data_IF_670468654536
#
_entry.id   IF_670468654536
#
_cell.length_a   1.000
_cell.length_b   1.000
_cell.length_c   1.000
_cell.angle_alpha   90.00
_cell.angle_beta   90.00
_cell.angle_gamma   90.00
#
_symmetry.space_group_name_H-M   'P 1'
#
loop_
_entity.id
_entity.type
_entity.pdbx_description
1 polymer ?
#
# COMPACT_ATOMS: atom_id res chain seq x y z
N UNK A 1 -8.57 8.04 -16.49
CA UNK A 1 -7.80 6.43 -16.50
C UNK A 1 -9.00 5.30 -16.49
N UNK A 2 -8.21 4.39 -17.16
CA UNK A 2 -8.90 3.44 -17.49
C UNK A 2 -8.76 2.15 -16.75
N UNK A 3 -7.89 2.10 -15.36
CA UNK A 3 -8.11 1.51 -14.22
C UNK A 3 -8.48 1.51 -13.38
N UNK A 4 -9.24 0.07 -13.39
CA UNK A 4 -10.07 0.28 -11.98
C UNK A 4 -9.83 0.52 -10.62
N UNK A 5 -8.66 -0.03 -10.88
CA UNK A 5 -7.60 0.44 -9.06
C UNK A 5 -5.99 1.37 -9.47
N UNK A 6 -6.06 2.22 -8.43
CA UNK A 6 -4.20 2.31 -8.69
C UNK A 6 -3.32 2.77 -7.51
N UNK A 7 -2.32 2.19 -7.13
CA UNK A 7 -1.48 2.00 -6.07
C UNK A 7 -0.31 2.44 -6.16
N UNK A 8 0.19 4.24 -6.04
CA UNK A 8 0.75 4.52 -5.81
C UNK A 8 0.93 4.32 -4.03
N UNK A 9 2.94 4.64 -4.19
CA UNK A 9 3.23 4.60 -2.75
C UNK A 9 2.72 6.26 -2.56
N UNK A 10 3.29 6.97 -1.41
CA UNK A 10 3.10 8.29 -0.67
C UNK A 10 3.91 9.30 -2.33
N UNK A 11 5.16 9.26 -2.51
CA UNK A 11 5.86 9.88 -3.01
C UNK A 11 5.37 9.70 -4.35
N UNK A 12 4.71 9.02 -5.41
CA UNK A 12 4.13 8.76 -6.72
C UNK A 12 2.73 9.37 -6.62
N UNK A 13 1.87 9.44 -5.14
CA UNK A 13 0.64 9.83 -5.23
C UNK A 13 1.18 11.54 -5.27
N UNK A 14 1.88 12.42 -3.97
CA UNK A 14 1.79 12.91 -4.43
C UNK A 14 2.58 13.75 -5.93
N UNK A 15 3.10 12.95 -6.88
CA UNK A 15 3.87 13.48 -8.09
C UNK A 15 2.61 13.44 -8.60
N UNK A 16 1.74 12.43 -8.62
CA UNK A 16 0.57 12.46 -10.01
C UNK A 16 -0.15 13.69 -9.52
N UNK A 17 -0.33 14.22 -8.07
CA UNK A 17 -1.47 14.58 -7.81
C UNK A 17 -1.23 16.09 -8.15
N UNK A 18 -0.03 16.55 -8.31
CA UNK A 18 0.72 17.82 -8.01
C UNK A 18 1.00 18.85 -6.12
N UNK A 19 0.55 17.25 -5.51
CA UNK A 19 0.68 17.64 -3.87
C UNK A 19 1.73 17.82 -3.47
N UNK A 20 2.56 19.14 -2.29
CA UNK A 20 4.13 19.11 -1.95
C UNK A 20 4.00 17.63 -1.34
N UNK A 21 4.74 17.20 -1.21
CA UNK A 21 5.80 16.15 -0.05
C UNK A 21 6.25 16.47 1.30
N UNK A 22 5.42 16.00 1.99
CA UNK A 22 5.76 16.21 3.18
C UNK A 22 6.31 14.88 4.10
N UNK A 23 8.09 14.70 4.57
CA UNK A 23 8.74 13.75 4.71
C UNK A 23 8.07 13.64 6.10
N UNK A 24 7.99 14.75 6.85
CA UNK A 24 7.24 14.85 8.69
C UNK A 24 5.96 14.16 8.50
N UNK A 25 5.24 14.12 7.69
CA UNK A 25 4.03 13.05 7.25
C UNK A 25 2.80 14.34 7.34
N UNK A 26 1.58 14.15 7.02
CA UNK A 26 0.75 14.27 6.54
C UNK A 26 -0.63 13.87 7.49
N UNK A 27 -1.55 14.76 7.75
CA UNK A 27 -2.81 14.85 8.84
C UNK A 27 -3.29 13.58 7.94
N UNK A 28 -4.78 12.99 8.72
CA UNK A 28 -5.26 11.81 8.05
C UNK A 28 -6.56 12.63 7.14
N UNK A 29 -6.79 13.65 7.45
CA UNK A 29 -7.10 14.61 6.90
C UNK A 29 -7.28 14.53 5.26
N UNK A 30 -5.83 15.71 5.32
CA UNK A 30 -5.01 15.65 4.15
C UNK A 30 -5.08 14.03 3.18
N UNK A 31 -4.40 13.04 4.02
CA UNK A 31 -4.12 11.99 3.47
C UNK A 31 -6.00 11.59 2.78
N UNK A 32 -7.13 11.78 3.14
CA UNK A 32 -8.54 11.45 2.71
C UNK A 32 -8.47 12.57 1.75
N UNK A 33 -7.68 13.77 1.20
CA UNK A 33 -7.78 14.83 0.29
C UNK A 33 -6.92 14.24 -0.66
N UNK A 34 -5.64 13.22 -0.54
CA UNK A 34 -4.77 12.71 -1.42
C UNK A 34 -5.49 11.70 -2.38
N UNK A 35 -6.56 10.62 -1.62
CA UNK A 35 -6.70 10.22 -1.77
C UNK A 35 -8.23 10.37 -3.12
N UNK A 36 -9.00 11.40 -2.69
CA UNK A 36 -10.25 12.39 -3.66
C UNK A 36 -9.29 12.67 -4.78
N UNK A 37 -8.19 13.16 -4.70
CA UNK A 37 -7.10 14.21 -5.91
C UNK A 37 -7.28 12.57 -6.44
N UNK A 38 -6.51 11.60 -6.46
CA UNK A 38 -6.46 10.75 -7.31
C UNK A 38 -7.50 9.96 -8.17
N UNK A 39 -8.45 9.76 -7.26
CA UNK A 39 -9.78 9.36 -7.85
C UNK A 39 -10.30 10.47 -8.59
N UNK A 40 -10.27 11.87 -8.50
CA UNK A 40 -11.05 12.34 -8.93
C UNK A 40 -10.99 12.68 -10.51
N UNK A 41 -9.92 12.07 -11.09
CA UNK A 41 -9.34 12.15 -12.66
C UNK A 41 -9.80 11.08 -12.99
N UNK A 42 -10.44 9.83 -12.33
CA UNK A 42 -11.06 8.86 -12.97
C UNK A 42 -12.14 8.00 -11.61
N UNK A 43 -13.06 6.77 -12.56
CA UNK A 43 -13.49 5.68 -12.01
C UNK A 43 -13.43 4.91 -10.98
N UNK A 44 -11.57 5.00 -10.31
CA UNK A 44 -10.71 4.12 -9.70
C UNK A 44 -11.54 4.38 -8.53
N UNK A 45 -10.78 3.01 -8.15
CA UNK A 45 -10.54 3.52 -6.43
C UNK A 45 -8.79 3.29 -6.25
N UNK A 46 -8.35 3.07 -5.20
CA UNK A 46 -7.42 3.76 -4.88
C UNK A 46 -6.67 3.65 -3.61
N UNK A 47 -4.99 2.97 -3.27
CA UNK A 47 -4.48 2.26 -2.47
C UNK A 47 -3.09 3.33 -2.27
N UNK A 48 -3.30 4.08 -1.55
CA UNK A 48 -1.43 4.67 -1.21
C UNK A 48 -0.51 3.83 -0.06
N UNK A 49 0.54 3.26 -1.11
CA UNK A 49 1.44 2.72 0.71
C UNK A 49 2.32 3.33 0.77
N UNK A 50 2.81 3.49 2.29
CA UNK A 50 4.06 4.18 2.92
C UNK A 50 3.78 5.81 3.01
N UNK A 51 2.43 6.09 3.68
CA UNK A 51 2.17 7.55 3.94
C UNK A 51 2.19 7.13 5.50
N UNK A 52 3.59 8.61 5.69
CA UNK A 52 3.29 8.78 7.25
C UNK A 52 2.34 9.74 7.98
N UNK A 53 1.88 9.43 8.79
CA UNK A 53 0.42 9.92 9.02
C UNK A 53 0.61 10.28 10.23
N UNK A 54 0.62 11.57 10.93
CA UNK A 54 0.80 12.25 12.47
C UNK A 54 -0.29 11.40 13.43
N UNK A 55 -1.08 11.28 13.36
CA UNK A 55 -2.52 10.58 14.50
C UNK A 55 -1.79 9.18 14.28
N UNK A 56 -0.56 8.68 14.01
CA UNK A 56 -0.58 6.76 14.08
C UNK A 56 1.08 6.73 15.20
N UNK A 57 0.98 7.77 15.63
CA UNK A 57 2.42 8.06 16.47
C UNK A 57 3.74 7.05 16.03
N UNK A 58 3.95 7.93 14.53
CA UNK A 58 5.41 7.60 13.47
C UNK A 58 5.11 6.52 12.79
N UNK A 59 3.70 5.76 12.83
CA UNK A 59 3.45 4.36 11.88
C UNK A 59 3.25 5.01 10.56
N UNK A 60 3.76 4.28 10.03
CA UNK A 60 3.10 4.37 8.46
C UNK A 60 1.93 3.97 8.02
N UNK A 61 1.03 3.98 7.03
CA UNK A 61 -0.15 3.71 7.11
C UNK A 61 -0.81 3.10 5.30
N UNK A 62 -1.02 2.41 4.93
CA UNK A 62 -1.78 2.15 3.56
C UNK A 62 -3.33 2.72 3.90
N UNK A 63 -3.09 3.87 3.25
CA UNK A 63 -4.97 4.84 2.43
C UNK A 63 -5.63 3.78 1.99
N UNK A 64 -6.68 3.97 1.63
CA UNK A 64 -7.31 3.45 0.58
C UNK A 64 -8.67 3.96 0.31
N UNK A 65 -9.44 4.39 -0.48
CA UNK A 65 -10.49 4.73 -0.81
C UNK A 65 -11.17 3.64 -2.48
N UNK A 66 -12.16 2.88 -1.48
CA UNK A 66 -13.07 2.27 -2.08
C UNK A 66 -14.10 2.85 -2.92
N UNK A 67 -14.42 2.82 -4.78
CA UNK A 67 -15.41 3.30 -4.91
C UNK A 67 -16.82 2.60 -5.14
N UNK A 68 -16.53 1.43 -4.89
CA UNK A 68 -17.96 0.83 -4.84
C UNK A 68 -18.56 0.90 -3.68
N UNK A 69 -17.94 0.97 -2.37
CA UNK A 69 -18.44 1.36 -1.13
C UNK A 69 -18.80 2.28 -0.90
N UNK A 70 -17.94 3.92 -1.23
CA UNK A 70 -17.56 4.67 -1.14
C UNK A 70 -16.78 5.22 0.35
N UNK A 71 -15.84 4.18 0.88
CA UNK A 71 -15.56 4.16 2.23
C UNK A 71 -13.82 4.38 1.57
N UNK A 72 -13.16 5.36 2.72
CA UNK A 72 -12.03 5.31 2.66
C UNK A 72 -11.54 4.42 4.10
N UNK A 73 -10.27 3.97 3.90
CA UNK A 73 -10.17 3.18 5.70
C UNK A 73 -8.45 3.73 5.71
N UNK A 74 -7.77 3.71 6.86
CA UNK A 74 -6.26 3.96 7.54
C UNK A 74 -5.84 2.71 7.94
N UNK A 75 -4.48 1.91 7.30
CA UNK A 75 -4.37 0.41 8.14
C UNK A 75 -3.15 1.15 8.33
N UNK A 76 -2.54 1.27 9.64
CA UNK A 76 -0.93 1.15 10.37
C UNK A 76 -0.32 0.22 10.34
N UNK A 77 0.74 0.56 10.28
CA UNK A 77 1.98 -0.86 10.59
C UNK A 77 3.00 -0.51 10.57
N UNK A 78 3.76 -0.83 11.57
CA UNK A 78 5.38 -0.77 11.96
C UNK A 78 6.15 -1.24 10.80
N UNK A 79 6.79 -0.35 9.81
CA UNK A 79 8.04 -0.57 9.24
C UNK A 79 8.74 -1.44 9.69
N UNK A 80 9.26 -2.40 8.97
CA UNK A 80 10.76 -3.14 9.55
C UNK A 80 11.67 -2.32 8.81
N UNK A 81 12.48 -2.36 9.25
CA UNK A 81 14.02 -1.48 8.88
C UNK A 81 15.00 -1.79 7.73
N UNK A 82 14.43 -3.10 7.04
CA UNK A 82 14.58 -3.70 5.69
C UNK A 82 13.82 -3.65 4.15
N UNK A 83 14.98 -3.12 3.22
CA UNK A 83 14.37 -3.25 1.99
C UNK A 83 14.87 -4.28 1.60
N UNK A 84 13.82 -4.87 0.63
CA UNK A 84 13.96 -5.96 -0.53
C UNK A 84 13.09 -4.97 -1.63
N UNK A 85 14.22 -5.18 -2.84
CA UNK A 85 13.61 -5.04 -4.06
C UNK A 85 12.24 -6.03 -4.45
N UNK A 86 11.16 -5.48 -4.72
CA UNK A 86 10.36 -6.13 -5.88
C UNK A 86 8.81 -6.22 -4.98
N UNK A 87 9.19 -5.81 -3.26
CA UNK A 87 8.21 -5.50 -2.52
C UNK A 87 6.83 -4.76 -2.63
N UNK A 88 7.12 -4.32 -3.29
CA UNK A 88 5.69 -3.54 -4.06
C UNK A 88 4.79 -4.33 -5.41
N UNK A 89 6.00 -5.01 -5.87
CA UNK A 89 5.19 -6.04 -6.73
C UNK A 89 4.37 -7.16 -6.34
N UNK A 90 5.12 -7.83 -5.19
CA UNK A 90 4.60 -8.47 -4.44
C UNK A 90 3.35 -7.90 -3.67
N UNK A 91 3.17 -7.11 -3.25
CA UNK A 91 2.19 -6.23 -2.56
C UNK A 91 0.71 -6.26 -3.56
N UNK A 92 1.02 -6.01 -4.95
CA UNK A 92 0.26 -5.60 -5.78
C UNK A 92 -0.41 -6.76 -5.97
N UNK A 93 0.24 -8.20 -6.51
CA UNK A 93 0.07 -9.46 -7.05
C UNK A 93 -1.06 -10.43 -6.06
N UNK A 94 -0.48 -10.04 -4.38
CA UNK A 94 -1.36 -10.39 -3.61
C UNK A 94 -2.76 -9.47 -3.49
N UNK A 95 -2.44 -8.66 -3.24
CA UNK A 95 -3.91 -7.38 -3.10
C UNK A 95 -4.61 -8.07 -4.78
N UNK A 96 -4.88 -8.03 -6.14
CA UNK A 96 -4.69 -8.31 -7.22
C UNK A 96 -5.42 -9.47 -7.34
N UNK A 97 -4.48 -10.29 -6.62
CA UNK A 97 -5.14 -12.05 -6.68
C UNK A 97 -6.71 -11.67 -5.78
N UNK A 98 -6.61 -11.38 -4.90
CA UNK A 98 -7.48 -11.38 -3.47
C UNK A 98 -8.97 -10.70 -4.15
N UNK A 99 -8.76 -9.41 -5.18
CA UNK A 99 -9.69 -8.90 -5.79
C UNK A 99 -10.40 -9.61 -6.98
N UNK A 100 -9.47 -10.79 -7.42
CA UNK A 100 -9.76 -11.23 -8.67
C UNK A 100 -10.97 -12.18 -7.83
N UNK A 101 -10.83 -12.74 -6.71
CA UNK A 101 -11.48 -13.77 -5.87
C UNK A 101 -12.86 -13.01 -5.45
N UNK A 102 -12.88 -11.75 -5.30
CA UNK A 102 -13.92 -10.57 -4.96
C UNK A 102 -14.03 -10.42 -3.54
N UNK A 103 -12.65 -10.22 -2.81
CA UNK A 103 -12.33 -9.91 -1.70
C UNK A 103 -12.75 -8.27 -1.59
N UNK A 104 -13.43 -7.39 -0.51
CA UNK A 104 -12.70 -6.24 -0.30
C UNK A 104 -11.88 -5.50 -0.62
N UNK A 105 -11.69 -4.51 -1.01
CA UNK A 105 -10.67 -3.91 -1.37
C UNK A 105 -9.70 -3.45 0.45
N UNK A 106 -10.65 -3.41 1.25
CA UNK A 106 -10.02 -3.01 2.46
C UNK A 106 -9.01 -4.59 3.39
N UNK A 107 -9.88 -5.68 2.78
CA UNK A 107 -9.22 -6.66 3.56
C UNK A 107 -8.50 -7.06 2.50
N UNK A 108 -8.57 -7.14 1.22
CA UNK A 108 -7.29 -7.63 0.26
C UNK A 108 -6.20 -6.90 0.66
N UNK A 109 -6.41 -5.31 0.87
CA UNK A 109 -5.18 -4.70 1.35
C UNK A 109 -4.40 -4.95 2.66
N UNK A 110 -5.38 -5.36 3.97
CA UNK A 110 -4.61 -5.62 4.89
C UNK A 110 -4.03 -6.90 4.56
N UNK A 111 -4.83 -7.85 4.00
CA UNK A 111 -3.94 -9.36 4.22
C UNK A 111 -2.61 -8.99 3.01
N UNK A 112 -2.74 -7.93 2.23
CA UNK A 112 -1.64 -8.08 1.40
C UNK A 112 -0.27 -7.61 2.45
N UNK A 113 -0.54 -6.38 2.87
CA UNK A 113 0.35 -5.82 4.26
C UNK A 113 0.89 -6.91 4.92
N UNK A 114 -0.43 -7.59 5.80
CA UNK A 114 0.41 -8.70 6.51
C UNK A 114 1.37 -9.66 5.90
N UNK A 115 0.67 -10.57 4.99
CA UNK A 115 1.98 -11.77 3.67
C UNK A 115 3.69 -10.81 3.58
N UNK A 116 3.01 -9.47 3.38
CA UNK A 116 4.43 -8.75 2.51
C UNK A 116 5.17 -8.60 3.80
N UNK A 117 4.76 -7.93 5.20
CA UNK A 117 5.36 -7.97 6.37
C UNK A 117 6.27 -9.48 6.93
N UNK A 118 5.40 -10.52 6.78
CA UNK A 118 5.66 -11.70 7.29
C UNK A 118 7.10 -12.36 6.56
N UNK A 119 7.17 -11.49 5.10
CA UNK A 119 7.86 -12.42 3.95
C UNK A 119 9.71 -11.48 4.36
N UNK A 120 8.79 -10.26 5.00
CA UNK A 120 10.20 -9.40 5.43
C UNK A 120 10.88 -9.76 6.23
N UNK A 121 9.75 -10.02 7.26
CA UNK A 121 10.58 -10.64 8.66
C UNK A 121 11.32 -11.55 8.95
N UNK A 122 10.81 -12.87 7.51
CA UNK A 122 11.42 -14.32 7.68
C UNK A 122 12.86 -14.32 7.27
N UNK A 123 12.90 -12.82 6.45
CA UNK A 123 14.10 -12.68 5.18
C UNK A 123 15.12 -11.69 5.62
N UNK A 124 14.88 -11.02 7.04
CA UNK A 124 15.50 -10.20 7.25
C UNK A 124 17.11 -9.95 7.89
N UNK A 125 17.45 -11.33 8.09
CA UNK A 125 18.89 -11.74 7.96
C UNK A 125 19.68 -12.15 7.13
N UNK A 126 19.25 -12.37 5.90
CA UNK A 126 19.67 -12.35 4.52
C UNK A 126 20.63 -11.74 4.46
N UNK A 127 22.04 -12.46 4.00
CA UNK A 127 22.81 -11.29 3.85
C UNK A 127 22.72 -10.71 2.60
N UNK A 128 22.26 -11.67 1.53
CA UNK A 128 22.21 -10.66 0.05
C UNK A 128 20.70 -10.16 -0.15
N UNK A 129 20.23 -9.06 0.23
CA UNK A 129 18.93 -8.42 0.10
C UNK A 129 18.83 -7.87 -1.41
N UNK A 130 19.75 -7.66 -2.30
CA UNK A 130 19.75 -7.50 -3.80
C UNK A 130 18.79 -8.66 -4.87
N UNK A 131 18.76 -9.58 -4.17
CA UNK A 131 17.91 -10.70 -4.99
C UNK A 131 16.30 -11.31 -4.42
N UNK A 132 16.24 -9.69 -3.56
CA UNK A 132 14.83 -10.27 -3.06
C UNK A 132 14.12 -10.86 -2.44
N UNK A 133 12.69 -10.71 -2.17
CA UNK A 133 12.30 -12.26 -1.84
C UNK A 133 11.94 -13.29 -2.02
N UNK A 134 12.17 -14.78 -1.60
CA UNK A 134 12.10 -15.66 -2.78
C UNK A 134 10.33 -16.41 -2.45
N UNK A 135 9.89 -15.62 -3.66
CA UNK A 135 8.47 -15.27 -3.45
C UNK A 135 8.00 -16.82 -3.63
N UNK A 136 8.54 -17.57 -4.28
CA UNK A 136 8.76 -19.22 -4.72
C UNK A 136 8.15 -20.44 -3.40
N UNK A 137 8.80 -19.65 -2.36
CA UNK A 137 8.72 -20.46 -1.09
C UNK A 137 7.42 -19.60 -0.21
N UNK A 138 6.82 -18.68 -0.99
CA UNK A 138 5.28 -18.19 0.30
C UNK A 138 3.99 -18.85 -0.88
N UNK A 139 4.58 -19.51 -1.78
CA UNK A 139 3.10 -19.78 -3.10
C UNK A 139 1.86 -20.41 -2.44
N UNK A 140 2.20 -21.19 -0.83
CA UNK A 140 1.14 -21.95 -0.78
C UNK A 140 0.39 -21.16 0.51
N UNK A 141 0.51 -19.90 0.82
CA UNK A 141 0.28 -18.91 1.55
C UNK A 141 -0.56 -17.56 0.84
N UNK A 142 -0.42 -17.11 -0.63
CA UNK A 142 -0.61 -16.10 -1.68
C UNK A 142 -2.19 -17.07 -2.29
#
# INVERSE_FOLDING_TARGET
SVADIIKPNYTEACLLTGTAYDETGISRADGETLLRKLCAAGKSSAVITSVPVRETDGKKCCLGYDRESRQSFCLPYEEIKVRFPGTGDIFSSILLGDLLRGEKLEAATARAMRLVRAMIAANADRADKYRGIPVECYLGEI
#
